data_IF_980168931706
#
_entry.id   IF_980168931706
#
_cell.length_a   1.000
_cell.length_b   1.000
_cell.length_c   1.000
_cell.angle_alpha   90.00
_cell.angle_beta   90.00
_cell.angle_gamma   90.00
#
_symmetry.space_group_name_H-M   'P 1'
#
loop_
_entity.id
_entity.type
_entity.pdbx_description
1 polymer ?
#
# COMPACT_ATOMS: atom_id res chain seq x y z
N UNK A 1 -15.44 0.37 -2.54
CA UNK A 1 -14.42 -0.09 -1.46
C UNK A 1 -13.28 -1.66 -2.46
N UNK A 2 -12.09 -1.69 -2.03
CA UNK A 2 -11.22 -2.67 -2.29
C UNK A 2 -10.91 -3.78 -1.49
N UNK A 3 -10.85 -4.25 -1.71
CA UNK A 3 -10.67 -5.75 -0.73
C UNK A 3 -9.33 -6.24 -0.66
N UNK A 4 -8.88 -6.24 0.17
CA UNK A 4 -7.19 -6.98 0.58
C UNK A 4 -6.88 -7.91 1.16
N UNK A 5 -6.32 -8.84 0.47
CA UNK A 5 -6.47 -10.61 1.55
C UNK A 5 -5.50 -10.72 2.03
N UNK A 6 -5.49 -10.52 3.40
CA UNK A 6 -3.98 -10.70 3.99
C UNK A 6 -3.90 -12.42 4.49
N UNK A 7 -2.44 -12.76 4.37
CA UNK A 7 -2.16 -14.03 4.71
C UNK A 7 -1.33 -14.12 5.75
N UNK A 8 -1.57 -14.63 6.95
CA UNK A 8 -0.44 -15.07 8.06
C UNK A 8 -0.40 -16.50 7.91
N UNK A 9 1.05 -16.49 8.50
CA UNK A 9 1.59 -18.15 7.99
C UNK A 9 2.19 -17.57 9.89
N UNK A 10 2.03 -18.88 11.07
CA UNK A 10 1.96 -18.74 11.96
C UNK A 10 3.49 -19.49 12.07
N UNK A 11 4.25 -19.36 12.52
CA UNK A 11 5.90 -19.87 13.16
C UNK A 11 5.45 -20.24 14.32
N UNK A 12 5.59 -21.78 14.74
CA UNK A 12 5.23 -22.60 16.04
C UNK A 12 4.14 -22.34 16.12
N UNK A 13 2.93 -22.44 15.59
CA UNK A 13 1.86 -21.94 16.19
C UNK A 13 1.07 -20.73 16.91
N UNK A 14 1.85 -19.38 16.54
CA UNK A 14 1.86 -18.39 17.18
C UNK A 14 0.35 -17.69 16.95
N UNK A 15 -0.54 -17.23 17.24
CA UNK A 15 -1.82 -16.28 16.67
C UNK A 15 -1.55 -15.37 15.85
N UNK A 16 -2.51 -15.09 15.11
CA UNK A 16 -2.56 -14.32 14.10
C UNK A 16 -2.51 -13.16 14.82
N UNK A 17 -1.70 -11.97 14.49
CA UNK A 17 -1.35 -10.77 14.45
C UNK A 17 -3.06 -10.23 15.08
N UNK A 18 -3.42 -9.20 15.33
CA UNK A 18 -4.17 -7.96 15.65
C UNK A 18 -3.70 -6.88 14.88
N UNK A 19 -4.39 -6.35 13.57
CA UNK A 19 -4.82 -4.87 13.25
C UNK A 19 -4.21 -4.00 14.28
N UNK A 20 -4.20 -2.56 14.18
CA UNK A 20 -3.92 -1.62 14.87
C UNK A 20 -4.95 -0.26 14.29
N UNK A 21 -4.29 -0.19 12.94
CA UNK A 21 -4.52 0.49 11.71
C UNK A 21 -4.47 0.40 10.86
N UNK A 22 -5.10 1.28 9.51
CA UNK A 22 -5.05 0.52 8.27
C UNK A 22 -5.23 2.57 7.46
N UNK A 23 -3.88 2.43 7.17
CA UNK A 23 -3.81 4.27 6.29
C UNK A 23 -3.77 4.21 4.62
N UNK A 24 -4.92 4.74 4.55
CA UNK A 24 -4.67 4.56 2.48
C UNK A 24 -4.16 6.35 2.21
N UNK A 25 -3.54 6.24 1.78
CA UNK A 25 -2.91 7.60 0.97
C UNK A 25 -2.91 7.33 -0.36
N UNK A 26 -3.25 8.32 -1.29
CA UNK A 26 -3.04 8.88 -2.80
C UNK A 26 -1.75 9.58 -2.51
N UNK A 27 -0.80 8.84 -3.07
CA UNK A 27 0.43 9.80 -3.87
C UNK A 27 0.75 10.30 -5.22
N UNK A 28 0.24 11.50 -5.52
CA UNK A 28 0.05 12.26 -6.75
C UNK A 28 1.78 12.53 -6.46
N UNK A 29 2.28 11.74 -7.49
CA UNK A 29 3.63 12.11 -8.31
C UNK A 29 4.27 12.79 -9.31
N UNK A 30 4.52 13.93 -9.34
CA UNK A 30 4.89 14.91 -10.35
C UNK A 30 6.63 14.22 -10.56
N UNK A 31 6.97 13.53 -11.98
CA UNK A 31 8.34 13.08 -11.96
C UNK A 31 8.97 14.18 -13.32
N UNK A 32 10.15 14.88 -12.96
CA UNK A 32 10.45 15.43 -13.75
C UNK A 32 12.56 14.80 -14.24
N UNK A 33 12.58 15.15 -15.37
CA UNK A 33 13.60 14.78 -16.43
C UNK A 33 14.27 15.45 -17.47
N UNK A 34 15.93 15.25 -17.22
CA UNK A 34 16.59 16.14 -18.94
C UNK A 34 16.52 14.75 -19.49
N UNK A 35 15.97 13.96 -19.63
CA UNK A 35 15.72 12.57 -20.80
C UNK A 35 14.73 11.82 -19.87
N UNK A 36 13.88 11.25 -21.00
CA UNK A 36 12.38 10.38 -20.94
C UNK A 36 13.06 9.27 -20.07
N UNK A 37 11.79 8.80 -19.65
CA UNK A 37 12.31 7.54 -18.29
C UNK A 37 11.85 6.57 -19.27
N UNK A 38 12.76 5.76 -19.24
CA UNK A 38 12.76 4.62 -19.80
C UNK A 38 11.60 3.45 -19.52
N UNK A 39 11.76 3.63 -17.88
CA UNK A 39 11.00 2.22 -17.29
C UNK A 39 9.78 3.12 -16.27
N UNK A 40 8.72 2.73 -16.13
CA UNK A 40 8.25 2.78 -14.87
C UNK A 40 8.50 2.94 -13.43
N UNK A 41 9.05 4.04 -12.47
CA UNK A 41 9.46 4.26 -11.03
C UNK A 41 9.19 2.97 -10.29
N UNK A 42 9.40 2.67 -9.41
CA UNK A 42 9.38 2.02 -8.43
C UNK A 42 8.94 2.83 -7.45
N UNK A 43 7.64 3.04 -7.58
CA UNK A 43 6.75 3.98 -6.30
C UNK A 43 6.63 3.53 -5.11
N UNK A 44 7.44 2.13 -4.48
CA UNK A 44 7.47 2.06 -2.93
C UNK A 44 8.88 2.68 -2.44
N UNK A 45 9.57 3.34 -3.16
CA UNK A 45 10.96 3.58 -2.64
C UNK A 45 11.72 4.79 -3.95
N UNK A 46 11.16 6.16 -3.58
CA UNK A 46 11.94 7.27 -4.35
C UNK A 46 13.70 6.92 -4.00
N UNK A 47 14.17 6.78 -3.06
CA UNK A 47 15.60 6.63 -3.60
C UNK A 47 16.03 5.77 -4.80
N UNK A 48 15.37 5.06 -5.04
CA UNK A 48 16.16 4.26 -6.31
C UNK A 48 15.79 5.12 -7.70
N UNK A 49 15.97 5.84 -7.90
CA UNK A 49 14.68 7.39 -9.15
C UNK A 49 16.81 7.51 -9.70
N UNK A 50 16.97 7.59 -10.65
CA UNK A 50 18.30 8.11 -11.36
C UNK A 50 18.43 9.29 -10.57
N UNK A 51 19.70 10.07 -10.84
CA UNK A 51 20.58 11.38 -10.40
C UNK A 51 19.80 12.54 -11.38
N UNK A 52 19.55 12.16 -12.45
CA UNK A 52 19.18 13.06 -13.53
C UNK A 52 17.76 13.27 -13.16
N UNK A 53 16.68 12.62 -12.20
CA UNK A 53 15.12 12.61 -12.69
C UNK A 53 14.73 13.29 -10.81
N UNK A 54 13.97 14.18 -11.12
CA UNK A 54 13.71 14.94 -9.67
C UNK A 54 12.06 14.68 -9.53
N UNK A 55 11.54 14.60 -8.67
CA UNK A 55 10.42 14.53 -8.38
C UNK A 55 9.78 15.10 -7.26
N UNK A 56 8.17 15.40 -7.52
CA UNK A 56 7.68 16.42 -6.30
C UNK A 56 6.49 15.38 -5.90
N UNK A 57 6.40 15.12 -4.49
CA UNK A 57 5.48 13.84 -4.22
C UNK A 57 4.39 14.87 -3.47
N UNK A 58 2.98 14.84 -3.57
CA UNK A 58 1.75 15.50 -2.67
C UNK A 58 0.88 14.19 -2.72
N UNK A 59 0.85 13.88 -0.96
CA UNK A 59 0.02 12.89 -0.51
C UNK A 59 -0.79 13.43 -0.17
N UNK A 60 -1.95 12.68 -0.57
CA UNK A 60 -3.22 12.56 -0.20
C UNK A 60 -4.17 11.99 1.08
N UNK A 61 -4.42 12.71 1.98
CA UNK A 61 -4.86 11.44 2.76
C UNK A 61 -6.26 10.73 2.24
N UNK A 62 -6.21 9.53 1.95
CA UNK A 62 -8.05 9.10 1.63
C UNK A 62 -9.09 8.85 2.81
N UNK A 63 -8.02 7.85 3.84
CA UNK A 63 -8.56 7.33 4.89
C UNK A 63 -7.69 7.11 5.99
N UNK A 64 -7.83 7.10 7.20
CA UNK A 64 -7.42 6.42 8.51
C UNK A 64 -8.92 5.33 8.90
N UNK A 65 -8.56 4.45 8.91
CA UNK A 65 -9.68 3.77 9.65
C UNK A 65 -8.83 2.81 10.45
N UNK A 66 -9.75 2.57 11.82
CA UNK A 66 -9.64 1.53 12.81
C UNK A 66 -10.18 0.36 12.20
N UNK A 67 -9.19 -0.95 12.42
CA UNK A 67 -9.90 -1.73 11.32
C UNK A 67 -11.06 -2.70 12.07
N UNK A 68 -12.19 -3.09 11.87
CA UNK A 68 -13.50 -3.25 12.39
C UNK A 68 -12.67 -5.43 12.60
N UNK A 69 -13.64 -5.87 13.38
CA UNK A 69 -13.11 -7.08 14.35
C UNK A 69 -13.31 -7.75 13.30
N UNK A 70 -11.26 -8.24 12.77
CA UNK A 70 -10.67 -8.96 11.74
C UNK A 70 -11.39 -10.48 12.24
N UNK A 71 -11.64 -11.35 11.57
CA UNK A 71 -12.17 -12.36 11.41
C UNK A 71 -11.13 -13.12 10.85
N UNK A 72 -9.72 -13.58 11.59
CA UNK A 72 -9.25 -14.86 11.07
C UNK A 72 -10.11 -16.29 10.55
N UNK A 73 -9.63 -16.66 9.65
CA UNK A 73 -10.23 -17.66 9.09
C UNK A 73 -8.51 -18.61 8.80
N UNK A 74 -8.70 -20.09 9.68
CA UNK A 74 -7.91 -20.76 9.00
C UNK A 74 -7.84 -21.33 7.87
N UNK A 75 -6.99 -21.76 7.64
CA UNK A 75 -6.86 -22.34 6.10
C UNK A 75 -6.64 -23.65 6.27
N UNK A 76 -7.10 -24.62 6.08
CA UNK A 76 -7.31 -25.91 6.25
C UNK A 76 -6.16 -26.56 4.98
N UNK A 77 -4.87 -26.51 5.27
CA UNK A 77 -4.20 -27.01 4.73
C UNK A 77 -3.45 -28.38 4.98
N UNK A 78 -3.63 -29.76 4.39
CA UNK A 78 -2.79 -30.99 4.78
C UNK A 78 -1.64 -30.64 4.85
N UNK A 79 -0.76 -29.63 4.64
CA UNK A 79 -0.04 -29.41 4.64
C UNK A 79 0.79 -29.00 6.98
N UNK A 80 1.04 -30.26 7.59
CA UNK A 80 1.18 -30.18 8.91
C UNK A 80 2.47 -29.61 9.29
N UNK A 81 3.25 -28.95 8.79
CA UNK A 81 4.21 -27.85 9.10
C UNK A 81 3.75 -26.71 9.45
N UNK A 82 2.56 -26.06 9.42
CA UNK A 82 2.39 -24.46 9.87
C UNK A 82 0.96 -24.27 10.02
N UNK A 83 0.23 -23.78 11.03
CA UNK A 83 -1.13 -23.50 10.34
C UNK A 83 -1.10 -21.68 9.81
N UNK A 84 -1.83 -22.03 9.18
CA UNK A 84 -2.46 -20.85 8.28
C UNK A 84 -3.31 -20.29 8.27
N UNK A 85 -3.58 -18.57 8.00
CA UNK A 85 -4.89 -17.75 8.30
C UNK A 85 -4.98 -16.89 7.46
N UNK A 86 -6.18 -16.35 6.82
CA UNK A 86 -6.69 -15.83 5.83
C UNK A 86 -7.96 -15.00 6.08
N UNK A 87 -7.89 -13.42 6.07
CA UNK A 87 -8.24 -12.59 6.08
C UNK A 87 -8.65 -11.52 4.97
N UNK A 88 -9.64 -11.08 4.85
CA UNK A 88 -9.67 -9.86 3.88
C UNK A 88 -10.53 -8.64 4.53
N UNK A 89 -9.76 -7.28 4.40
CA UNK A 89 -10.24 -6.12 4.80
C UNK A 89 -10.87 -5.39 3.52
N UNK A 90 -11.32 -4.51 4.01
CA UNK A 90 -12.52 -4.04 2.57
C UNK A 90 -11.80 -2.62 2.48
N UNK A 91 -10.81 -1.95 1.98
CA UNK A 91 -10.38 -0.27 2.16
C UNK A 91 -10.86 0.66 0.76
N UNK A 92 -11.86 1.85 1.50
CA UNK A 92 -12.23 2.80 0.80
C UNK A 92 -11.33 3.25 -0.02
N UNK A 93 -11.27 3.40 -1.14
CA UNK A 93 -10.50 4.47 -2.15
C UNK A 93 -11.67 5.26 -2.62
N UNK A 94 -11.74 5.85 -2.08
CA UNK A 94 -13.08 7.49 -2.83
C UNK A 94 -11.47 8.53 -2.79
N UNK A 95 -11.74 8.71 -3.94
CA UNK A 95 -10.93 10.32 -4.08
C UNK A 95 -11.35 11.28 -3.31
N UNK A 96 -10.70 12.34 -2.70
CA UNK A 96 -11.88 13.62 -2.23
C UNK A 96 -12.05 14.95 -2.94
N UNK A 97 -12.91 15.20 -3.18
CA UNK A 97 -13.48 16.35 -4.38
C UNK A 97 -12.94 17.16 -4.21
N UNK A 98 -12.10 17.76 -3.23
CA UNK A 98 -11.63 19.01 -3.01
C UNK A 98 -10.48 19.74 -3.83
N UNK A 99 -10.14 18.43 -4.52
CA UNK A 99 -8.53 18.40 -5.14
C UNK A 99 -9.07 17.68 -6.59
N UNK A 100 -8.51 18.83 -7.32
CA UNK A 100 -8.36 18.73 -8.94
C UNK A 100 -6.90 17.62 -9.49
N UNK A 101 -7.53 16.32 -9.46
CA UNK A 101 -6.62 15.13 -10.18
C UNK A 101 -6.08 15.56 -11.57
N UNK A 102 -4.83 16.16 -11.67
CA UNK A 102 -4.24 16.07 -13.67
C UNK A 102 -4.19 14.41 -13.78
N UNK A 103 -4.59 14.33 -15.17
CA UNK A 103 -4.92 13.09 -15.55
C UNK A 103 -3.40 12.20 -15.44
N UNK A 104 -3.08 11.17 -15.60
CA UNK A 104 -1.61 10.37 -15.42
C UNK A 104 -1.43 10.71 -16.80
N UNK A 105 -0.28 11.18 -16.95
CA UNK A 105 0.42 10.96 -18.41
C UNK A 105 1.93 11.04 -18.59
N UNK A 106 1.94 10.75 -19.50
CA UNK A 106 4.06 10.70 -19.52
C UNK A 106 4.44 11.50 -20.97
N UNK A 107 5.45 12.54 -20.51
CA UNK A 107 5.73 13.23 -21.76
C UNK A 107 7.68 13.33 -21.33
N UNK A 108 8.30 13.08 -22.36
CA UNK A 108 9.58 12.94 -22.24
C UNK A 108 10.32 13.74 -21.04
N UNK A 109 10.14 14.86 -20.60
CA UNK A 109 10.58 15.52 -19.48
C UNK A 109 9.65 15.72 -18.44
N UNK A 110 8.50 15.62 -18.43
CA UNK A 110 7.59 15.69 -17.24
C UNK A 110 6.46 14.32 -17.42
N UNK A 111 6.14 13.65 -16.23
CA UNK A 111 5.16 12.76 -15.80
C UNK A 111 4.28 13.03 -14.64
N UNK A 112 2.99 12.46 -14.87
CA UNK A 112 2.36 12.53 -13.34
C UNK A 112 1.89 11.56 -13.25
N UNK A 113 2.02 10.53 -12.68
CA UNK A 113 1.52 9.07 -11.93
C UNK A 113 1.02 9.26 -10.18
N UNK A 114 0.24 7.99 -10.42
CA UNK A 114 -0.60 8.12 -8.86
C UNK A 114 -0.45 6.67 -8.62
N UNK A 115 -0.34 6.60 -6.73
CA UNK A 115 0.01 5.62 -6.13
C UNK A 115 -1.08 5.51 -5.31
N UNK A 116 -1.70 4.16 -5.09
CA UNK A 116 -2.27 4.01 -3.66
C UNK A 116 -1.67 3.48 -3.25
N UNK A 117 -1.05 4.21 -1.71
CA UNK A 117 -0.17 3.02 -0.54
C UNK A 117 -1.27 3.13 0.40
N UNK A 118 -1.18 1.79 0.82
CA UNK A 118 -2.11 1.01 1.82
C UNK A 118 -0.92 0.44 3.07
N UNK A 119 -0.47 1.44 4.12
CA UNK A 119 -0.33 0.78 4.92
C UNK A 119 -1.28 -0.22 6.16
N UNK A 120 -0.80 -0.96 6.54
CA UNK A 120 -1.74 -1.76 7.46
C UNK A 120 -0.67 -2.31 8.59
N UNK A 121 -0.94 -1.27 9.78
CA UNK A 121 -0.61 -1.40 11.17
C UNK A 121 -0.83 -2.46 12.00
N UNK A 122 -0.02 -3.60 12.11
CA UNK A 122 0.07 -4.60 12.96
C UNK A 122 0.23 -5.11 14.65
N UNK A 123 0.33 -5.61 15.52
CA UNK A 123 0.77 -5.82 16.69
C UNK A 123 1.04 -7.81 16.74
N UNK A 124 1.71 -7.98 16.87
CA UNK A 124 2.72 -9.74 16.57
C UNK A 124 2.66 -9.85 17.73
N UNK A 125 2.00 -11.35 18.27
CA UNK A 125 2.38 -11.50 19.38
C UNK A 125 3.38 -11.55 20.11
N UNK A 126 3.60 -11.65 21.77
CA UNK A 126 5.02 -11.13 21.78
C UNK A 126 6.25 -10.02 21.16
N UNK A 127 5.71 -9.15 19.77
CA UNK A 127 6.40 -8.30 20.05
C UNK A 127 6.42 -6.97 20.76
N UNK A 128 6.99 -6.14 21.09
CA UNK A 128 6.82 -4.86 21.89
C UNK A 128 6.36 -3.64 21.56
N UNK A 129 6.41 -3.50 20.28
CA UNK A 129 6.17 -2.56 19.41
C UNK A 129 4.41 -2.42 18.01
N UNK A 130 4.42 -1.96 17.39
CA UNK A 130 3.21 -2.06 16.08
C UNK A 130 4.58 -2.16 15.12
N UNK A 131 4.59 -3.56 14.43
CA UNK A 131 4.83 -3.14 13.22
C UNK A 131 4.25 -2.69 11.82
N UNK A 132 4.88 -2.41 10.54
CA UNK A 132 4.10 -2.18 9.69
C UNK A 132 4.32 -3.01 8.76
N UNK A 133 3.18 -3.18 7.65
CA UNK A 133 3.26 -3.93 6.05
C UNK A 133 2.88 -2.55 5.01
N UNK A 134 3.22 -2.21 4.18
CA UNK A 134 2.99 -1.52 3.12
C UNK A 134 2.53 -1.79 1.94
N UNK A 135 1.76 -1.56 1.18
CA UNK A 135 1.25 -2.09 -0.48
C UNK A 135 1.22 -0.60 -0.90
N UNK A 136 2.13 -0.79 -2.05
CA UNK A 136 1.74 0.83 -2.76
C UNK A 136 1.62 -0.23 -4.46
N UNK A 137 0.42 0.94 -5.23
CA UNK A 137 -0.55 -0.23 -5.85
C UNK A 137 -0.85 1.27 -7.25
N UNK A 138 0.15 1.27 -8.40
CA UNK A 138 0.07 2.14 -9.10
C UNK A 138 -1.63 2.12 -9.53
N UNK A 139 -1.81 4.04 -9.99
CA UNK A 139 -3.36 3.90 -10.43
C UNK A 139 -3.00 4.48 -11.74
N UNK A 140 -3.47 4.88 -12.59
CA UNK A 140 -4.05 5.52 -13.22
C UNK A 140 -5.40 6.62 -13.43
N UNK A 141 -5.28 7.66 -13.40
CA UNK A 141 -6.30 8.57 -13.33
C UNK A 141 -6.98 9.15 -14.52
N UNK A 142 -7.45 9.04 -15.35
CA UNK A 142 -8.43 9.50 -16.78
C UNK A 142 -8.95 10.30 -16.79
#
# INVERSE_FOLDING_TARGET
MVPIDLHYRALSGAPPPKLSAIKVKLQAITLFGSKPWSDFPDLTNPVTWGRHQNHYTYPVSLADMQPGPLKWQPKNTDDETSPSFRSTIQVPVELPGDFDYPPTFSHCFISRVYALRVDICYRAPGAWGRSRVSLTVPLQIL
#
